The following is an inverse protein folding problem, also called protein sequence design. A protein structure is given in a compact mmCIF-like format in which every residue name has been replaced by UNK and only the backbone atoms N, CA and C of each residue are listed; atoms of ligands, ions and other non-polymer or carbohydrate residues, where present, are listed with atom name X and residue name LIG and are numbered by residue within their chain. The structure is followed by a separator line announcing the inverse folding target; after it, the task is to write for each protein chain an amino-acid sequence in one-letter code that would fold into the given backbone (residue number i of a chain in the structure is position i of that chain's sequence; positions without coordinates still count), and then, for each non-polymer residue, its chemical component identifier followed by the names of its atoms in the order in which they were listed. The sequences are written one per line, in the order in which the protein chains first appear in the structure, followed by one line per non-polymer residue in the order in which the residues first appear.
data_IF_493877408107
#
_entry.id   IF_493877408107
#
_cell.length_a   1.000
_cell.length_b   1.000
_cell.length_c   1.000
_cell.angle_alpha   90.00
_cell.angle_beta   90.00
_cell.angle_gamma   90.00
#
_symmetry.space_group_name_H-M   'P 1'
#
loop_
_entity.id
_entity.type
_entity.pdbx_description
1 polymer ?
#
# COMPACT_ATOMS: atom_id res chain seq x y z
N UNK A 1 -7.19 -31.43 -31.76
CA UNK A 1 -5.87 -30.38 -32.17
C UNK A 1 -5.99 -29.01 -32.65
N UNK A 2 -7.74 -28.78 -33.61
CA UNK A 2 -7.50 -27.79 -34.18
C UNK A 2 -7.91 -26.52 -33.34
N UNK A 3 -8.56 -26.90 -32.04
CA UNK A 3 -9.04 -25.96 -31.00
C UNK A 3 -8.23 -25.35 -30.24
N UNK A 4 -6.79 -25.88 -30.01
CA UNK A 4 -5.36 -24.85 -29.60
C UNK A 4 -4.59 -24.39 -30.50
N UNK A 5 -4.53 -24.44 -31.64
CA UNK A 5 -3.85 -23.29 -32.41
C UNK A 5 -4.83 -22.86 -33.26
N UNK A 6 -6.06 -22.56 -32.97
CA UNK A 6 -6.86 -21.11 -33.03
C UNK A 6 -6.73 -20.18 -31.63
N UNK A 7 -6.76 -21.11 -30.55
CA UNK A 7 -6.38 -19.77 -29.51
C UNK A 7 -5.03 -19.66 -29.43
N UNK A 8 -3.93 -19.96 -29.53
CA UNK A 8 -2.52 -19.32 -30.11
C UNK A 8 -2.61 -18.60 -31.73
N UNK A 9 -3.83 -18.50 -32.17
CA UNK A 9 -3.63 -17.32 -33.62
C UNK A 9 -4.18 -16.11 -32.55
N UNK A 10 -5.63 -17.22 -32.17
CA UNK A 10 -6.47 -15.14 -31.31
C UNK A 10 -5.49 -14.62 -30.36
N UNK A 11 -4.51 -15.23 -29.58
CA UNK A 11 -3.93 -14.59 -28.94
C UNK A 11 -2.58 -13.86 -29.43
N UNK A 12 -1.76 -14.71 -30.11
CA UNK A 12 -1.03 -13.56 -30.95
C UNK A 12 -1.19 -12.29 -31.90
N UNK A 13 -2.68 -12.44 -32.29
CA UNK A 13 -3.61 -11.19 -33.04
C UNK A 13 -4.02 -10.36 -32.03
N UNK A 14 -4.07 -10.61 -30.88
CA UNK A 14 -4.85 -9.58 -29.35
C UNK A 14 -3.27 -9.01 -29.16
N UNK A 15 -2.42 -9.67 -28.92
CA UNK A 15 -0.66 -8.80 -29.12
C UNK A 15 -0.25 -8.09 -30.05
N UNK A 16 -0.46 -8.33 -31.44
CA UNK A 16 -0.12 -6.94 -32.56
C UNK A 16 -1.30 -6.41 -32.57
N UNK A 17 -2.14 -6.50 -32.04
CA UNK A 17 -3.07 -5.31 -31.79
C UNK A 17 -2.94 -4.28 -30.84
N UNK A 18 -2.59 -4.55 -29.52
CA UNK A 18 -2.18 -3.99 -28.77
C UNK A 18 -0.87 -3.25 -28.69
N UNK A 19 0.07 -3.80 -29.88
CA UNK A 19 1.45 -2.89 -30.16
C UNK A 19 1.07 -1.93 -31.20
N UNK A 20 -0.08 -2.21 -31.95
CA UNK A 20 -0.20 -1.14 -32.98
C UNK A 20 -0.83 -0.16 -32.95
N UNK A 21 -1.80 -0.50 -31.50
CA UNK A 21 -2.60 0.47 -30.62
C UNK A 21 -1.80 1.69 -29.92
N UNK A 22 -0.77 1.22 -30.28
CA UNK A 22 0.27 2.16 -29.05
C UNK A 22 1.49 2.76 -29.94
N UNK A 23 1.54 2.70 -31.31
CA UNK A 23 2.10 3.42 -32.23
C UNK A 23 1.15 4.51 -33.18
N UNK A 24 0.02 4.57 -33.13
CA UNK A 24 -0.95 5.21 -33.27
C UNK A 24 -1.24 6.59 -32.46
N UNK A 25 -0.43 7.27 -32.16
CA UNK A 25 -0.55 8.57 -31.27
C UNK A 25 -1.93 9.36 -31.43
N UNK A 26 -2.90 8.99 -30.76
CA UNK A 26 -4.39 9.84 -30.86
C UNK A 26 -4.39 10.96 -29.91
N UNK A 27 -4.05 11.72 -30.66
CA UNK A 27 -4.13 12.95 -30.05
C UNK A 27 -5.50 13.39 -29.69
N UNK A 28 -5.43 13.63 -27.83
CA UNK A 28 -6.40 14.07 -27.29
C UNK A 28 -5.94 15.78 -27.40
N UNK A 29 -7.17 16.67 -27.25
CA UNK A 29 -7.26 18.07 -27.72
C UNK A 29 -6.77 18.75 -26.50
N UNK A 30 -5.83 19.52 -26.08
CA UNK A 30 -5.49 20.34 -25.23
C UNK A 30 -6.78 21.14 -24.53
N UNK A 31 -7.08 21.26 -22.89
CA UNK A 31 -7.85 22.24 -22.75
C UNK A 31 -7.38 23.28 -21.97
N UNK A 32 -7.39 24.45 -22.27
CA UNK A 32 -6.66 25.28 -22.33
C UNK A 32 -7.29 26.09 -20.83
N UNK A 33 -6.78 25.87 -19.45
CA UNK A 33 -7.25 26.48 -18.38
C UNK A 33 -6.78 28.05 -18.47
N UNK A 34 -7.90 28.73 -18.26
CA UNK A 34 -8.03 30.02 -18.30
C UNK A 34 -8.01 30.42 -16.59
N UNK A 35 -7.06 31.66 -16.71
CA UNK A 35 -6.86 32.07 -15.30
C UNK A 35 -8.24 33.08 -14.32
N UNK A 36 -8.36 32.68 -13.61
CA UNK A 36 -8.99 33.68 -12.72
C UNK A 36 -8.35 34.20 -11.21
N UNK A 37 -8.03 35.51 -11.94
CA UNK A 37 -7.66 36.78 -11.21
C UNK A 37 -8.74 37.14 -9.64
N UNK A 38 -8.07 36.67 -8.37
CA UNK A 38 -8.61 37.21 -7.33
C UNK A 38 -8.24 38.46 -7.44
N UNK A 39 -8.82 39.36 -6.58
CA UNK A 39 -8.58 40.75 -5.70
C UNK A 39 -8.28 40.66 -4.28
N UNK A 40 -7.74 41.40 -3.48
CA UNK A 40 -7.83 41.13 -2.25
C UNK A 40 -8.95 42.22 -1.43
N UNK A 41 -9.72 41.46 -0.64
CA UNK A 41 -10.43 42.30 0.38
C UNK A 41 -9.76 42.79 1.63
N UNK A 42 -10.30 43.84 1.77
CA UNK A 42 -9.57 45.01 2.56
C UNK A 42 -10.42 44.83 3.78
N UNK A 43 -9.70 44.74 4.86
CA UNK A 43 -9.58 44.73 6.74
C UNK A 43 -11.25 45.50 6.92
N UNK A 44 -11.55 44.93 7.73
CA UNK A 44 -12.97 45.74 8.86
C UNK A 44 -11.96 45.54 10.40
N UNK A 45 -11.64 46.92 10.91
CA UNK A 45 -11.28 46.90 12.39
C UNK A 45 -12.43 47.14 13.52
N UNK A 46 -13.03 46.39 14.39
CA UNK A 46 -14.10 46.48 15.15
C UNK A 46 -13.64 46.61 16.68
N UNK A 47 -13.62 47.16 17.19
CA UNK A 47 -12.69 47.02 19.11
C UNK A 47 -14.08 47.03 19.49
N UNK A 48 -13.84 46.13 20.62
CA UNK A 48 -14.72 46.32 21.98
C UNK A 48 -14.75 45.00 22.81
N UNK A 49 -13.59 45.26 24.26
CA UNK A 49 -13.99 44.99 25.64
C UNK A 49 -13.83 43.60 25.80
N UNK A 50 -12.62 43.56 27.06
CA UNK A 50 -12.66 42.04 27.61
C UNK A 50 -13.66 41.32 28.56
N UNK A 51 -13.49 40.21 28.48
CA UNK A 51 -13.23 39.73 30.14
C UNK A 51 -12.63 38.77 29.91
N UNK A 52 -11.95 37.93 31.18
CA UNK A 52 -10.73 37.24 31.27
C UNK A 52 -10.97 36.08 31.84
N UNK A 53 -10.79 34.86 31.00
CA UNK A 53 -10.79 33.94 32.28
C UNK A 53 -9.51 32.81 31.13
N UNK A 54 -7.96 33.05 31.60
CA UNK A 54 -6.75 32.07 31.37
C UNK A 54 -7.09 30.77 31.68
N UNK A 55 -7.73 29.89 29.66
CA UNK A 55 -7.31 28.93 29.34
C UNK A 55 -6.33 28.61 28.67
N UNK A 56 -5.05 28.23 28.98
CA UNK A 56 -3.75 28.24 28.33
C UNK A 56 -3.93 27.07 27.47
N UNK A 57 -4.78 27.17 26.22
CA UNK A 57 -4.35 26.31 25.44
C UNK A 57 -2.82 26.05 24.93
N UNK A 58 -2.43 24.55 24.61
CA UNK A 58 -1.44 24.06 23.91
C UNK A 58 -1.13 24.81 22.80
N UNK A 59 -0.15 24.99 21.80
CA UNK A 59 -0.31 25.29 20.54
C UNK A 59 -0.41 24.18 19.85
N UNK A 60 -1.91 24.24 19.25
CA UNK A 60 -2.49 23.36 18.04
C UNK A 60 -1.35 23.52 16.97
N UNK A 61 -0.03 22.64 16.78
CA UNK A 61 0.27 22.66 15.61
C UNK A 61 -0.66 22.28 14.81
N UNK A 62 -1.11 23.22 13.81
CA UNK A 62 -1.57 22.62 12.58
C UNK A 62 -0.85 22.05 11.71
N UNK A 63 -0.87 21.06 11.45
CA UNK A 63 0.15 19.79 10.42
C UNK A 63 -0.21 21.01 9.45
N UNK A 64 0.09 21.84 8.36
CA UNK A 64 -0.58 21.89 6.86
C UNK A 64 0.55 20.64 6.30
N UNK A 65 -0.30 19.68 6.03
CA UNK A 65 0.20 18.73 4.91
C UNK A 65 0.04 19.94 3.91
N UNK A 66 0.76 19.70 3.16
CA UNK A 66 0.90 20.32 1.40
C UNK A 66 0.60 18.81 0.61
N UNK A 67 -0.68 19.36 0.83
CA UNK A 67 -1.67 18.65 0.16
C UNK A 67 -1.50 18.48 -1.44
N UNK A 68 -0.34 18.61 -1.56
CA UNK A 68 -0.14 19.00 -3.37
C UNK A 68 0.59 17.18 -4.01
N UNK A 69 0.83 16.67 -2.87
CA UNK A 69 1.81 15.69 -2.97
C UNK A 69 0.87 14.05 -2.87
N UNK A 70 -0.22 14.48 -1.87
CA UNK A 70 -0.81 13.20 -1.74
C UNK A 70 -1.71 12.44 -3.35
N UNK A 71 -1.34 11.49 -3.54
CA UNK A 71 -1.90 10.55 -4.58
C UNK A 71 -3.56 10.55 -4.41
N UNK A 72 -4.26 11.07 -4.96
CA UNK A 72 -6.03 11.24 -4.94
C UNK A 72 -5.98 10.35 -5.81
N UNK A 73 -5.48 8.80 -5.57
CA UNK A 73 -6.66 7.99 -6.24
C UNK A 73 -7.93 7.24 -5.81
N UNK A 74 -8.66 6.62 -6.54
CA UNK A 74 -10.05 6.00 -6.13
C UNK A 74 -9.53 4.70 -4.92
N UNK A 75 -8.51 4.45 -5.14
CA UNK A 75 -8.20 3.54 -3.76
C UNK A 75 -7.89 3.99 -2.56
N UNK A 76 -7.76 5.15 -2.21
CA UNK A 76 -7.46 5.98 -1.19
C UNK A 76 -8.74 6.02 -0.49
N UNK A 77 -9.85 6.81 -1.37
CA UNK A 77 -10.87 7.56 -0.83
C UNK A 77 -11.74 6.35 -1.18
N UNK A 78 -11.73 4.75 -1.80
CA UNK A 78 -12.22 3.74 -1.31
C UNK A 78 -12.61 2.56 -0.31
N UNK A 79 -11.38 3.15 0.69
CA UNK A 79 -11.38 2.60 2.10
C UNK A 79 -11.31 3.29 3.25
N UNK A 80 -11.74 4.49 2.62
CA UNK A 80 -12.46 5.80 3.28
C UNK A 80 -10.86 6.49 4.12
N UNK A 81 -9.87 6.17 3.75
CA UNK A 81 -8.74 6.71 4.31
C UNK A 81 -8.70 8.41 4.85
N UNK A 82 -9.50 9.31 3.88
CA UNK A 82 -9.57 10.44 3.86
C UNK A 82 -10.44 10.60 5.73
N UNK A 83 -11.56 9.62 5.97
CA UNK A 83 -11.74 9.79 6.92
C UNK A 83 -10.90 9.11 7.82
N UNK A 84 -10.35 8.08 7.94
CA UNK A 84 -9.34 8.03 9.02
C UNK A 84 -8.63 8.73 9.42
N UNK A 85 -7.92 9.76 8.47
CA UNK A 85 -7.10 10.88 8.79
C UNK A 85 -7.81 12.12 9.79
N UNK A 86 -8.95 11.82 10.06
CA UNK A 86 -9.57 12.98 11.17
C UNK A 86 -9.44 11.85 12.58
N UNK A 87 -8.97 10.82 12.48
CA UNK A 87 -8.63 10.01 13.97
C UNK A 87 -6.93 10.35 13.61
N UNK A 88 -6.05 9.87 12.76
CA UNK A 88 -4.41 9.91 12.67
C UNK A 88 -4.18 10.18 11.40
N UNK A 89 -3.17 10.55 10.90
CA UNK A 89 -2.07 10.16 9.69
C UNK A 89 -1.13 9.68 9.89
N UNK A 90 -1.18 8.60 10.73
CA UNK A 90 -0.22 8.07 11.27
C UNK A 90 1.21 8.41 12.05
N UNK A 91 1.60 7.93 12.73
CA UNK A 91 3.06 7.92 13.38
C UNK A 91 4.43 7.94 12.78
N UNK A 92 5.66 8.84 13.19
CA UNK A 92 6.95 8.79 12.44
C UNK A 92 7.43 7.97 13.07
N UNK A 93 7.04 7.03 14.48
CA UNK A 93 7.75 5.42 15.17
C UNK A 93 6.90 4.47 14.51
N UNK A 94 6.06 4.58 13.51
CA UNK A 94 5.81 3.49 12.42
C UNK A 94 6.58 3.53 11.42
N UNK A 95 7.01 2.41 11.20
CA UNK A 95 8.10 1.76 10.17
C UNK A 95 7.16 1.23 9.11
N UNK A 96 6.80 1.11 8.05
CA UNK A 96 6.64 0.04 6.91
C UNK A 96 7.45 0.06 6.14
N UNK A 97 8.51 -1.48 6.47
CA UNK A 97 9.62 -1.89 5.60
C UNK A 97 8.73 -2.81 3.93
N UNK A 98 8.95 -2.16 2.89
CA UNK A 98 9.18 -2.20 1.46
C UNK A 98 9.29 -3.27 0.92
N UNK A 99 9.33 -5.10 0.82
CA UNK A 99 10.03 -5.52 0.33
C UNK A 99 9.88 -5.83 -0.90
N UNK A 100 11.19 -5.27 -1.74
CA UNK A 100 10.26 -5.22 -3.25
C UNK A 100 12.03 -4.85 -3.72
N UNK A 101 11.75 -4.29 -5.11
CA UNK A 101 12.28 -3.87 -6.15
C UNK A 101 13.89 -2.74 -5.80
N UNK A 102 13.35 -1.95 -4.54
CA UNK A 102 13.70 -0.90 -4.18
C UNK A 102 12.95 0.56 -4.06
N UNK A 103 13.48 1.23 -3.66
CA UNK A 103 12.37 2.77 -3.91
C UNK A 103 13.06 3.52 -3.98
N UNK A 104 12.78 4.54 -5.29
CA UNK A 104 13.70 5.70 -5.95
C UNK A 104 13.32 7.12 -4.71
N UNK A 105 13.88 7.24 -3.94
CA UNK A 105 13.47 8.32 -2.71
C UNK A 105 13.34 9.84 -3.46
N UNK A 106 13.95 10.23 -4.64
CA UNK A 106 14.23 11.31 -5.24
C UNK A 106 12.79 11.90 -5.01
N UNK A 107 11.72 10.79 -5.62
CA UNK A 107 10.40 10.88 -5.67
C UNK A 107 9.68 11.98 -4.65
N UNK A 108 9.20 13.54 -5.12
CA UNK A 108 8.68 14.23 -4.04
C UNK A 108 7.55 13.69 -3.05
N UNK A 109 6.90 12.51 -3.38
CA UNK A 109 6.03 12.17 -2.33
C UNK A 109 6.42 10.99 -1.20
N UNK A 110 7.50 10.40 -1.28
CA UNK A 110 9.00 9.80 -0.64
C UNK A 110 9.85 10.45 -0.36
N UNK A 111 10.45 11.69 -1.08
CA UNK A 111 11.71 12.11 -0.14
C UNK A 111 11.43 12.52 1.75
N UNK A 112 12.42 12.35 2.07
CA UNK A 112 12.86 11.76 3.52
C UNK A 112 11.81 10.95 4.17
N UNK A 113 10.76 10.31 3.98
CA UNK A 113 10.28 9.47 4.22
C UNK A 113 11.13 7.94 4.65
N UNK A 114 11.86 7.61 3.89
CA UNK A 114 12.77 6.41 4.01
C UNK A 114 13.63 6.77 5.27
N UNK A 115 13.83 5.62 6.22
CA UNK A 115 14.36 6.16 7.00
C UNK A 115 15.85 4.47 7.42
N UNK A 116 14.79 3.45 6.86
CA UNK A 116 16.57 2.86 6.54
C UNK A 116 16.40 1.83 4.91
N UNK A 117 17.22 1.70 4.31
CA UNK A 117 17.79 1.43 3.03
C UNK A 117 18.55 -0.34 3.24
N UNK A 118 18.44 -1.15 2.62
CA UNK A 118 19.46 -2.72 2.67
C UNK A 118 18.54 -2.90 0.61
N UNK A 119 20.25 -3.91 0.23
CA UNK A 119 19.83 -4.27 -0.94
C UNK A 119 21.03 -6.19 -0.32
N UNK A 120 19.16 -7.00 -0.93
CA UNK A 120 19.90 -8.01 -0.96
C UNK A 120 19.21 -8.60 -1.72
N UNK A 121 19.29 -7.91 -3.42
CA UNK A 121 19.07 -8.84 -4.77
C UNK A 121 20.56 -9.16 -5.16
N UNK A 122 20.35 -9.24 -6.16
CA UNK A 122 21.92 -9.02 -7.10
C UNK A 122 22.32 -7.43 -7.94
N UNK A 123 21.11 -6.79 -7.81
CA UNK A 123 21.11 -5.55 -8.58
C UNK A 123 22.57 -4.62 -7.57
N UNK A 124 23.16 -3.26 -8.43
CA UNK A 124 24.12 -3.05 -7.92
C UNK A 124 23.58 -1.91 -7.13
N UNK A 125 22.37 -1.51 -6.41
CA UNK A 125 22.53 -0.87 -5.90
C UNK A 125 20.82 -0.95 -5.22
N UNK A 126 20.35 0.13 -3.85
CA UNK A 126 18.86 -0.53 -3.42
C UNK A 126 18.02 0.79 -4.48
N UNK A 127 18.40 1.57 -4.91
CA UNK A 127 17.70 2.56 -6.11
C UNK A 127 16.56 1.36 -6.93
N UNK A 128 15.39 1.94 -7.16
CA UNK A 128 14.42 0.88 -7.75
C UNK A 128 14.49 1.53 -9.47
N UNK A 129 14.80 0.47 -10.40
CA UNK A 129 15.00 0.63 -11.63
C UNK A 129 13.98 -0.11 -12.58
N UNK A 130 13.26 -0.63 -11.63
CA UNK A 130 12.29 -1.50 -12.49
C UNK A 130 10.55 -0.69 -12.07
N UNK A 131 10.25 0.00 -10.64
CA UNK A 131 9.38 0.96 -10.96
C UNK A 131 8.24 0.34 -10.07
N UNK A 132 8.46 -0.80 -9.58
CA UNK A 132 7.25 -1.94 -8.65
C UNK A 132 7.32 -1.46 -7.07
N UNK A 133 8.59 -1.27 -6.25
CA UNK A 133 8.83 -0.87 -5.18
C UNK A 133 8.29 0.79 -4.56
N UNK A 134 8.65 1.39 -5.55
CA UNK A 134 8.47 2.89 -5.48
C UNK A 134 6.88 2.60 -5.78
N UNK A 135 6.15 2.28 -6.32
CA UNK A 135 4.68 2.45 -6.61
C UNK A 135 4.02 2.17 -5.41
N UNK A 136 4.68 0.76 -4.82
CA UNK A 136 4.37 0.45 -3.48
C UNK A 136 4.26 1.78 -2.80
N UNK A 137 5.44 1.64 -2.10
CA UNK A 137 5.81 2.61 -1.17
C UNK A 137 5.03 3.76 -1.52
N UNK A 138 4.69 4.46 -2.51
CA UNK A 138 3.79 5.50 -2.59
C UNK A 138 2.33 5.34 -2.58
N UNK A 139 1.79 4.05 -2.56
CA UNK A 139 0.54 3.70 -1.91
C UNK A 139 0.62 3.80 -0.53
N UNK A 140 1.41 3.11 0.47
CA UNK A 140 1.80 3.17 1.58
C UNK A 140 1.98 4.60 2.14
N UNK A 141 3.03 5.24 1.18
CA UNK A 141 2.93 7.06 2.12
C UNK A 141 1.43 7.37 1.54
N UNK A 142 1.18 6.97 0.69
CA UNK A 142 -0.35 8.10 0.30
C UNK A 142 -1.86 8.13 1.73
N UNK A 143 -1.69 6.76 2.30
CA UNK A 143 -2.50 5.73 2.68
C UNK A 143 -2.06 6.76 4.48
N UNK A 144 -0.69 6.31 4.81
CA UNK A 144 -0.17 6.70 6.09
C UNK A 144 0.77 7.96 6.27
N UNK A 145 1.00 9.24 5.54
CA UNK A 145 1.13 10.29 5.44
C UNK A 145 2.44 10.36 6.56
N UNK A 146 1.95 10.25 7.55
CA UNK A 146 2.80 10.21 9.19
C UNK A 146 3.79 9.39 9.21
N UNK A 147 3.71 8.44 8.61
CA UNK A 147 4.49 7.12 9.32
C UNK A 147 5.85 7.15 7.91
N UNK A 148 6.85 6.18 8.40
CA UNK A 148 8.23 5.85 7.84
C UNK A 148 7.85 5.19 7.02
N UNK A 149 9.16 4.90 6.04
CA UNK A 149 9.26 3.84 5.77
C UNK A 149 11.17 3.40 5.43
N UNK A 150 10.75 1.97 4.76
CA UNK A 150 12.00 1.11 4.99
C UNK A 150 12.01 0.44 3.66
N UNK A 151 13.07 1.05 2.79
CA UNK A 151 13.65 0.40 1.97
C UNK A 151 14.58 -1.30 1.67
N UNK A 152 13.61 -2.12 1.30
CA UNK A 152 14.45 -3.77 1.57
C UNK A 152 14.37 -4.09 -0.02
N UNK A 153 14.90 -3.91 -0.31
CA UNK A 153 15.42 -4.61 -1.73
C UNK A 153 16.06 -5.82 -1.70
N UNK A 154 14.76 -6.83 -2.08
CA UNK A 154 15.00 -8.19 -2.57
C UNK A 154 14.28 -8.98 -3.87
N UNK A 155 14.35 -7.64 -5.04
CA UNK A 155 14.23 -8.30 -5.94
C UNK A 155 14.93 -7.40 -6.45
N UNK A 156 15.51 -7.93 -8.09
CA UNK A 156 16.76 -7.37 -8.84
C UNK A 156 15.80 -5.89 -9.94
N UNK A 157 16.63 -5.59 -10.56
CA UNK A 157 16.46 -4.82 -11.78
C UNK A 157 15.22 -5.62 -12.84
N UNK A 158 15.09 -6.54 -12.45
CA UNK A 158 13.95 -7.67 -13.27
C UNK A 158 12.88 -8.06 -12.83
N UNK A 159 12.87 -7.43 -11.45
CA UNK A 159 11.51 -7.51 -10.88
C UNK A 159 11.95 -9.36 -10.66
N UNK A 160 12.95 -10.18 -10.36
CA UNK A 160 12.98 -11.18 -9.76
C UNK A 160 13.66 -11.43 -8.42
N UNK A 161 12.66 -12.38 -7.28
CA UNK A 161 13.00 -12.31 -5.89
C UNK A 161 13.45 -13.97 -5.85
N UNK A 162 13.94 -14.48 -4.96
CA UNK A 162 14.39 -15.70 -4.62
C UNK A 162 13.93 -15.76 -2.64
N UNK A 163 12.90 -16.82 -2.70
CA UNK A 163 12.38 -16.97 -1.07
C UNK A 163 13.58 -16.80 -0.17
N UNK A 164 14.95 -17.53 0.08
CA UNK A 164 16.19 -17.16 0.63
C UNK A 164 16.03 -15.82 0.92
N UNK A 165 16.30 -14.83 0.07
CA UNK A 165 16.42 -13.41 -0.16
C UNK A 165 15.71 -12.48 0.51
N UNK A 166 14.18 -12.91 0.21
CA UNK A 166 12.92 -12.54 0.65
C UNK A 166 12.79 -12.36 2.16
N UNK A 167 13.52 -13.69 2.83
CA UNK A 167 13.66 -14.32 4.07
C UNK A 167 14.62 -12.97 4.51
N UNK A 168 15.86 -12.95 4.08
CA UNK A 168 16.52 -12.15 4.62
C UNK A 168 15.92 -10.68 4.64
N UNK A 169 15.46 -10.28 4.16
CA UNK A 169 14.80 -9.14 4.27
C UNK A 169 13.65 -9.20 5.30
N UNK A 170 12.93 -9.98 5.21
CA UNK A 170 12.13 -10.43 6.70
C UNK A 170 13.34 -10.20 7.85
N UNK A 171 13.98 -10.45 8.13
CA UNK A 171 14.60 -10.69 9.59
C UNK A 171 15.37 -9.17 9.75
N UNK A 172 15.86 -8.84 8.49
CA UNK A 172 16.39 -7.54 8.48
C UNK A 172 15.55 -6.14 9.14
N UNK A 173 14.64 -6.43 8.04
CA UNK A 173 13.25 -5.37 8.65
C UNK A 173 12.80 -5.71 10.30
N UNK A 174 12.56 -6.43 10.71
CA UNK A 174 12.58 -6.75 11.89
C UNK A 174 13.64 -6.45 12.77
N UNK A 175 14.96 -6.73 12.67
CA UNK A 175 16.00 -6.68 13.40
C UNK A 175 16.00 -4.74 13.50
N UNK A 176 15.64 -4.08 12.34
CA UNK A 176 16.19 -2.50 12.13
C UNK A 176 14.72 -1.89 12.71
N UNK A 177 13.54 -2.20 13.28
CA UNK A 177 12.10 -2.15 13.95
C UNK A 177 11.31 -1.61 12.86
N UNK A 178 10.83 -2.17 11.75
CA UNK A 178 9.98 -2.36 11.01
C UNK A 178 8.52 -2.79 11.92
N UNK A 179 7.57 -2.28 11.90
CA UNK A 179 5.98 -2.79 12.32
C UNK A 179 5.04 -3.28 11.58
N UNK A 180 5.55 -2.93 10.16
CA UNK A 180 4.59 -3.73 9.30
C UNK A 180 5.70 -4.08 8.13
N UNK A 181 5.57 -4.83 7.39
CA UNK A 181 6.19 -5.75 6.27
C UNK A 181 5.33 -5.76 4.70
N UNK A 182 5.79 -5.00 3.91
CA UNK A 182 4.74 -5.01 2.87
C UNK A 182 5.45 -6.47 1.84
N UNK A 183 5.11 -7.17 1.53
CA UNK A 183 5.55 -8.14 0.79
C UNK A 183 4.73 -8.48 -0.76
N UNK A 184 4.92 -7.31 -1.27
CA UNK A 184 4.28 -7.56 -2.86
C UNK A 184 4.25 -8.22 -3.66
N UNK A 185 4.86 -9.46 -3.05
CA UNK A 185 5.85 -10.56 -3.59
C UNK A 185 4.76 -11.87 -3.87
N UNK A 186 5.26 -12.72 -5.20
CA UNK A 186 4.38 -14.06 -5.26
C UNK A 186 5.36 -15.50 -5.71
N UNK A 187 5.24 -16.25 -4.77
CA UNK A 187 6.54 -17.61 -4.76
C UNK A 187 6.30 -18.67 -4.37
N UNK A 188 6.87 -19.72 -4.80
CA UNK A 188 7.12 -21.05 -4.35
C UNK A 188 7.22 -21.06 -2.54
N UNK A 189 6.60 -21.77 -2.18
CA UNK A 189 6.74 -22.07 -0.07
C UNK A 189 8.33 -22.80 -0.61
N UNK A 190 8.93 -22.21 0.77
CA UNK A 190 10.20 -22.28 1.41
C UNK A 190 10.25 -22.53 3.03
N UNK A 191 10.81 -23.37 3.49
CA UNK A 191 11.24 -23.58 5.17
C UNK A 191 11.81 -22.24 5.62
N UNK A 192 12.81 -21.62 4.75
CA UNK A 192 13.34 -20.22 5.48
C UNK A 192 12.44 -19.10 5.40
N UNK A 193 11.94 -19.21 4.08
CA UNK A 193 10.75 -17.84 4.54
C UNK A 193 10.00 -17.92 5.16
N UNK A 194 9.21 -19.24 5.65
CA UNK A 194 8.10 -19.88 6.51
C UNK A 194 8.85 -19.22 8.20
N UNK A 195 10.40 -19.67 8.37
CA UNK A 195 10.60 -19.15 9.74
C UNK A 195 10.81 -17.87 9.66
N UNK A 196 10.99 -17.06 8.80
CA UNK A 196 11.51 -15.69 9.07
C UNK A 196 10.12 -14.99 9.13
N UNK A 197 8.94 -15.34 8.42
CA UNK A 197 7.23 -14.98 8.77
C UNK A 197 7.00 -15.37 10.19
N UNK A 198 7.33 -16.68 10.89
CA UNK A 198 7.06 -16.95 12.10
C UNK A 198 7.36 -15.82 13.16
N UNK A 199 8.84 -15.80 12.55
CA UNK A 199 10.09 -15.06 13.36
C UNK A 199 9.73 -13.18 13.51
N UNK A 200 8.84 -12.78 12.39
CA UNK A 200 8.64 -11.33 12.59
C UNK A 200 7.22 -11.53 13.21
N UNK A 201 6.33 -12.43 13.52
CA UNK A 201 5.43 -12.56 14.31
C UNK A 201 5.20 -12.05 15.52
N UNK A 202 6.33 -13.24 15.55
CA UNK A 202 6.86 -13.21 16.65
C UNK A 202 7.27 -12.25 18.11
N UNK A 203 7.95 -11.55 16.75
CA UNK A 203 8.97 -10.18 17.49
C UNK A 203 7.59 -9.24 17.20
N UNK A 204 5.95 -9.19 17.36
CA UNK A 204 4.89 -8.27 17.00
C UNK A 204 5.01 -7.30 15.96
N UNK A 205 5.30 -7.77 14.43
CA UNK A 205 4.98 -7.27 13.03
C UNK A 205 4.04 -7.78 12.20
N UNK A 206 3.60 -6.70 11.65
CA UNK A 206 2.51 -7.40 10.88
C UNK A 206 2.84 -7.20 9.39
N UNK A 207 2.94 -8.52 8.95
CA UNK A 207 2.89 -9.20 8.05
C UNK A 207 1.75 -9.00 6.66
N UNK A 208 2.03 -7.95 5.76
CA UNK A 208 0.99 -8.14 4.77
C UNK A 208 1.58 -8.52 3.13
N UNK A 209 0.88 -9.78 2.91
CA UNK A 209 1.49 -10.23 1.13
C UNK A 209 0.05 -10.20 -0.24
N UNK A 210 0.44 -10.14 -0.92
CA UNK A 210 0.09 -10.04 -2.11
C UNK A 210 -0.63 -11.75 -2.61
N UNK A 211 -2.17 -11.68 -3.13
CA UNK A 211 -2.57 -13.07 -2.99
C UNK A 211 -2.10 -13.89 -4.65
N UNK A 212 -1.66 -12.82 -5.11
CA UNK A 212 -0.67 -12.99 -6.37
C UNK A 212 -1.78 -12.97 -7.69
N UNK A 213 -1.08 -12.78 -9.03
CA UNK A 213 -1.99 -12.30 -9.97
C UNK A 213 -1.78 -13.63 -11.27
N UNK A 214 -2.68 -14.43 -10.96
CA UNK A 214 -2.55 -15.49 -11.85
C UNK A 214 -4.41 -16.10 -11.62
N UNK A 215 -5.42 -15.49 -11.64
CA UNK A 215 -6.62 -15.08 -11.53
C UNK A 215 -7.10 -17.13 -11.05
N UNK A 216 -6.53 -17.54 -9.95
CA UNK A 216 -6.58 -19.48 -9.67
C UNK A 216 -7.09 -18.76 -8.14
N UNK A 217 -7.24 -20.07 -7.54
CA UNK A 217 -7.83 -20.45 -6.39
C UNK A 217 -6.31 -21.39 -5.43
N UNK A 218 -5.01 -21.53 -6.16
CA UNK A 218 -4.12 -22.13 -6.12
C UNK A 218 -3.02 -21.02 -5.14
N UNK A 219 -2.74 -21.82 -4.09
CA UNK A 219 -2.13 -20.86 -3.00
C UNK A 219 -0.92 -19.86 -3.42
N UNK A 220 -0.55 -19.19 -2.95
CA UNK A 220 0.81 -18.56 -3.28
C UNK A 220 1.10 -18.00 -1.95
N UNK A 221 2.86 -17.94 -1.75
CA UNK A 221 3.86 -17.68 -0.64
C UNK A 221 4.23 -16.34 -0.83
N UNK A 222 4.18 -15.58 0.36
CA UNK A 222 4.31 -15.85 1.79
C UNK A 222 2.99 -15.12 1.55
N UNK A 223 1.95 -15.23 1.32
CA UNK A 223 0.70 -15.11 1.84
C UNK A 223 -0.08 -16.16 2.34
N UNK A 224 -0.10 -17.52 1.66
CA UNK A 224 -0.47 -18.48 2.13
C UNK A 224 -0.31 -19.22 3.70
N UNK A 225 1.36 -18.45 3.84
CA UNK A 225 1.26 -18.32 5.46
C UNK A 225 -0.07 -17.97 6.66
N UNK A 226 0.32 -18.77 7.81
CA UNK A 226 -1.15 -17.87 8.74
C UNK A 226 -0.74 -17.08 9.02
N UNK A 227 0.64 -16.33 9.31
CA UNK A 227 0.94 -15.52 9.83
C UNK A 227 1.07 -13.74 8.88
N UNK A 228 1.31 -14.55 7.82
CA UNK A 228 0.74 -13.24 6.77
C UNK A 228 -0.61 -12.95 6.80
N UNK A 229 -1.30 -11.45 6.61
CA UNK A 229 -2.76 -11.15 5.89
C UNK A 229 -2.21 -10.96 4.47
N UNK A 230 -3.04 -12.44 3.85
CA UNK A 230 -3.49 -12.37 2.78
C UNK A 230 -4.36 -11.44 1.84
N UNK A 231 -3.93 -10.58 0.80
CA UNK A 231 -4.60 -10.36 0.54
C UNK A 231 -4.92 -9.89 -1.09
N UNK A 232 -6.54 -9.99 -1.96
CA UNK A 232 -6.92 -10.19 -2.76
C UNK A 232 -6.48 -8.53 -3.69
N UNK A 233 -7.16 -8.27 -4.96
CA UNK A 233 -7.41 -7.29 -5.17
C UNK A 233 -8.40 -7.00 -6.36
N UNK A 234 -9.57 -5.69 -5.90
CA UNK A 234 -10.64 -5.44 -6.13
C UNK A 234 -10.47 -4.43 -7.15
N UNK A 235 -11.44 -4.03 -7.97
CA UNK A 235 -11.51 -2.72 -9.05
C UNK A 235 -12.70 -1.94 -8.02
N UNK A 236 -12.91 -0.90 -8.86
CA UNK A 236 -13.80 0.04 -8.54
C UNK A 236 -15.10 -0.15 -7.94
N UNK A 237 -15.93 -1.41 -8.96
CA UNK A 237 -17.32 -1.92 -8.83
C UNK A 237 -17.33 -2.70 -7.32
N UNK A 238 -16.14 -2.74 -6.53
CA UNK A 238 -15.90 -3.88 -5.51
C UNK A 238 -16.08 -5.40 -5.86
N UNK A 239 -15.78 -5.83 -7.60
CA UNK A 239 -15.54 -7.01 -7.94
C UNK A 239 -14.41 -7.45 -7.70
N UNK A 240 -14.38 -8.79 -7.70
CA UNK A 240 -12.50 -9.21 -7.98
C UNK A 240 -11.75 -8.65 -9.31
N UNK A 241 -10.60 -8.44 -8.93
CA UNK A 241 -9.83 -7.72 -10.22
C UNK A 241 -9.37 -8.91 -11.28
N UNK A 242 -9.53 -9.10 -12.65
CA UNK A 242 -9.90 -9.84 -13.22
C UNK A 242 -8.41 -10.89 -13.10
N UNK A 243 -7.36 -10.62 -12.82
CA UNK A 243 -5.93 -11.35 -12.28
C UNK A 243 -5.65 -12.01 -10.96
N UNK A 244 -6.60 -11.16 -9.92
CA UNK A 244 -6.58 -11.27 -8.58
C UNK A 244 -6.67 -12.63 -8.15
N UNK A 245 -5.82 -13.34 -7.33
CA UNK A 245 -5.78 -14.56 -7.14
C UNK A 245 -6.98 -14.80 -5.75
N UNK A 246 -7.72 -15.67 -5.49
CA UNK A 246 -8.54 -15.79 -4.60
C UNK A 246 -8.50 -17.01 -4.08
N UNK A 247 -9.49 -17.58 -2.63
CA UNK A 247 -9.69 -18.63 -1.85
C UNK A 247 -9.87 -18.42 -0.53
N UNK A 248 -10.44 -19.68 -0.32
CA UNK A 248 -10.48 -19.69 1.30
C UNK A 248 -9.39 -19.28 2.42
N UNK A 249 -8.05 -19.19 1.73
CA UNK A 249 -6.90 -19.03 2.40
C UNK A 249 -6.93 -17.42 1.83
N UNK A 250 -7.58 -16.40 1.55
CA UNK A 250 -7.56 -15.29 1.76
C UNK A 250 -8.11 -14.54 2.80
N UNK A 251 -7.20 -13.24 3.60
CA UNK A 251 -7.84 -12.88 4.53
C UNK A 251 -8.47 -11.67 4.48
N UNK A 252 -8.60 -10.71 3.58
CA UNK A 252 -9.04 -9.48 3.21
C UNK A 252 -8.96 -9.08 1.58
N UNK A 253 -9.82 -8.35 1.30
CA UNK A 253 -9.75 -7.63 -0.19
C UNK A 253 -8.99 -5.95 -0.16
N UNK A 254 -8.59 -5.38 -1.12
CA UNK A 254 -8.28 -4.25 -1.08
C UNK A 254 -7.92 -3.68 -2.51
N UNK A 255 -8.11 -2.58 -3.10
CA UNK A 255 -7.98 -1.74 -4.32
C UNK A 255 -6.84 -1.94 -4.98
N UNK A 256 -6.73 -2.98 -6.17
CA UNK A 256 -5.83 -3.46 -6.90
C UNK A 256 -5.75 -3.14 -8.28
N UNK A 257 -6.87 -2.78 -8.83
CA UNK A 257 -7.22 -2.53 -10.49
C UNK A 257 -7.06 -1.23 -10.83
N UNK A 258 -5.67 -0.50 -11.40
CA UNK A 258 -5.89 0.89 -12.00
C UNK A 258 -5.17 1.76 -10.76
N UNK A 259 -4.47 1.37 -10.17
CA UNK A 259 -4.13 1.72 -9.53
C UNK A 259 -2.86 2.94 -9.17
N UNK A 260 -3.09 4.35 -9.31
CA UNK A 260 -2.20 5.57 -9.56
C UNK A 260 -1.31 5.72 -8.75
N UNK A 261 0.31 5.88 -8.51
CA UNK A 261 0.68 6.19 -7.93
C UNK A 261 2.00 6.48 -7.94
N UNK A 262 3.22 6.39 -7.46
CA UNK A 262 5.10 6.78 -7.89
C UNK A 262 5.66 5.80 -8.60
N UNK A 263 6.80 6.33 -9.55
CA UNK A 263 7.09 5.65 -10.13
C UNK A 263 8.51 6.47 -10.38
N UNK A 264 9.72 5.40 -10.08
CA UNK A 264 10.93 6.49 -10.68
C UNK A 264 11.07 7.65 -11.43
N UNK A 265 12.53 8.25 -11.30
CA UNK A 265 12.34 9.25 -11.83
C UNK A 265 11.51 10.56 -11.68
N UNK A 266 10.82 10.52 -10.90
CA UNK A 266 9.37 11.91 -10.77
C UNK A 266 8.24 11.43 -11.41
N UNK A 267 8.05 10.19 -11.98
CA UNK A 267 7.01 9.85 -12.71
C UNK A 267 5.83 9.58 -11.53
N UNK A 268 4.32 9.29 -12.31
CA UNK A 268 3.62 8.59 -11.60
C UNK A 268 2.87 7.72 -12.50
N UNK A 269 2.16 6.68 -12.64
CA UNK A 269 2.09 5.60 -13.64
C UNK A 269 0.72 5.15 -13.07
N UNK A 270 -0.22 4.31 -14.01
CA UNK A 270 -0.98 3.28 -12.85
C UNK A 270 -0.43 1.86 -13.36
N UNK A 271 -0.93 0.73 -12.30
CA UNK A 271 -0.36 -0.45 -12.16
C UNK A 271 -1.87 -1.01 -11.60
N UNK A 272 -2.34 -2.52 -11.79
CA UNK A 272 -2.68 -3.49 -11.65
C UNK A 272 -2.22 -4.78 -11.24
N UNK A 273 -2.81 -5.04 -9.78
CA UNK A 273 -2.41 -6.37 -9.12
C UNK A 273 -2.53 -6.14 -7.93
N UNK A 274 -2.75 -7.72 -7.03
CA UNK A 274 -2.39 -7.72 -5.79
C UNK A 274 -1.57 -7.04 -4.79
N UNK A 275 -0.17 -7.05 -5.79
CA UNK A 275 1.00 -6.39 -4.92
C UNK A 275 0.19 -4.60 -4.98
N UNK A 276 -1.10 -3.75 -5.66
CA UNK A 276 -1.16 -2.66 -4.53
C UNK A 276 -2.19 -2.48 -3.55
N UNK A 277 -3.46 -3.75 -3.86
CA UNK A 277 -3.89 -4.08 -2.76
C UNK A 277 -3.02 -4.56 -0.98
N UNK A 278 -1.98 -5.51 -1.67
CA UNK A 278 -0.97 -5.29 -0.52
C UNK A 278 -0.61 -4.08 0.30
N UNK A 279 -0.33 -3.33 -0.53
CA UNK A 279 0.22 -1.91 -0.29
C UNK A 279 -1.12 -0.76 0.73
N UNK A 280 -2.27 -1.02 -0.29
CA UNK A 280 -3.23 -0.40 0.14
C UNK A 280 -3.36 -0.97 2.44
N UNK A 281 -3.24 -2.02 1.87
CA UNK A 281 -3.58 -2.89 3.46
C UNK A 281 -2.23 -2.22 3.95
N UNK A 282 -1.44 -2.65 4.05
CA UNK A 282 0.28 -1.68 5.05
C UNK A 282 0.11 -0.91 5.46
N UNK A 283 -0.81 0.33 4.30
CA UNK A 283 -0.97 1.49 4.62
C UNK A 283 -1.56 2.02 5.77
N UNK A 284 -3.28 0.95 6.08
CA UNK A 284 -3.82 0.74 7.18
C UNK A 284 -3.43 -0.19 8.26
N UNK A 285 -2.55 -1.22 8.32
CA UNK A 285 -1.86 -1.76 8.93
C UNK A 285 -1.28 -0.54 9.55
N UNK A 286 -0.28 0.62 9.43
CA UNK A 286 0.90 1.50 10.00
C UNK A 286 -0.06 2.42 10.82
N UNK A 287 -1.48 3.03 9.51
CA UNK A 287 -2.15 3.96 10.59
C UNK A 287 -2.72 3.47 12.33
N UNK A 288 -3.57 2.25 12.03
CA UNK A 288 -3.61 1.29 13.55
C UNK A 288 -2.63 1.15 14.17
N UNK A 289 -1.34 0.99 13.91
CA UNK A 289 -0.63 0.66 14.78
C UNK A 289 -0.29 1.67 15.51
N UNK A 290 0.11 3.25 14.96
CA UNK A 290 -0.09 4.29 15.37
C UNK A 290 -0.84 4.31 16.74
N UNK A 291 -1.77 4.10 16.65
CA UNK A 291 -3.26 4.51 17.72
C UNK A 291 -3.30 3.19 18.77
N UNK A 292 -3.08 1.78 18.03
CA UNK A 292 -3.51 0.46 18.69
C UNK A 292 -2.82 1.19 20.52
N UNK A 293 -3.58 -0.37 21.26
CA UNK A 293 -2.20 -0.55 22.32
C UNK A 293 -2.68 -2.40 22.54
N UNK A 294 -1.90 -2.77 23.39
CA UNK A 294 -1.91 -4.38 23.87
C UNK A 294 -2.87 -4.22 24.67
N UNK A 295 -4.33 -4.83 24.20
CA UNK A 295 -5.35 -5.21 25.17
C UNK A 295 -5.09 -6.53 25.40
N UNK A 296 -4.64 -7.53 25.43
CA UNK A 296 -4.73 -8.62 25.46
C UNK A 296 -3.77 -9.25 26.19
N UNK A 297 -2.91 -7.95 26.41
CA UNK A 297 -1.67 -8.24 27.81
C UNK A 297 -0.40 -8.97 26.93
N UNK A 298 -0.37 -9.48 25.77
CA UNK A 298 0.65 -10.36 25.18
C UNK A 298 2.27 -9.88 24.95
N UNK A 299 2.15 -8.88 24.97
CA UNK A 299 3.25 -7.52 25.21
C UNK A 299 3.27 -7.45 23.30
N UNK A 300 2.50 -7.51 22.74
CA UNK A 300 2.55 -6.92 21.58
C UNK A 300 1.10 -6.38 20.49
N UNK A 301 0.79 -6.07 19.88
CA UNK A 301 0.15 -5.22 18.84
C UNK A 301 -0.80 -5.42 17.73
N UNK A 302 0.70 -6.58 17.08
CA UNK A 302 0.57 -7.25 15.68
C UNK A 302 -1.43 -8.11 15.59
N UNK A 303 -1.39 -8.57 16.42
CA UNK A 303 -2.53 -9.39 16.27
C UNK A 303 -4.06 -8.22 16.71
N UNK A 304 -4.02 -7.43 17.45
CA UNK A 304 -4.87 -6.43 17.67
C UNK A 304 -5.20 -5.77 16.08
N UNK A 305 -3.60 -5.17 15.57
CA UNK A 305 -3.73 -4.49 14.12
C UNK A 305 -4.74 -5.44 13.12
N UNK A 306 -4.30 -6.64 13.07
CA UNK A 306 -4.62 -8.08 12.32
C UNK A 306 -6.11 -8.02 12.53
N UNK A 307 -6.94 -7.98 13.65
CA UNK A 307 -7.69 -8.06 14.12
C UNK A 307 -8.80 -7.05 13.65
N UNK A 308 -8.49 -6.01 13.66
CA UNK A 308 -9.23 -4.59 13.35
C UNK A 308 -9.13 -4.40 11.87
N UNK A 309 -8.24 -5.13 11.14
CA UNK A 309 -8.37 -5.35 9.72
C UNK A 309 -9.71 -5.89 9.40
N UNK A 310 -9.53 -7.12 9.97
CA UNK A 310 -9.79 -8.25 9.30
C UNK A 310 -11.91 -8.08 10.02
N UNK A 311 -12.15 -7.47 10.77
CA UNK A 311 -13.26 -7.24 11.30
C UNK A 311 -14.24 -5.99 10.93
N UNK A 312 -13.04 -5.07 10.66
CA UNK A 312 -14.01 -3.92 9.78
C UNK A 312 -14.25 -3.86 8.23
N UNK A 313 -14.09 -4.61 7.82
CA UNK A 313 -13.92 -4.73 5.99
C UNK A 313 -15.49 -4.70 5.96
N UNK A 314 -15.65 -3.82 4.81
CA UNK A 314 -16.89 -3.54 4.44
C UNK A 314 -17.17 -4.96 3.66
N UNK A 315 -18.68 -5.73 3.49
CA UNK A 315 -18.84 -6.78 2.89
C UNK A 315 -18.99 -6.12 1.32
N UNK A 316 -18.35 -7.08 0.62
CA UNK A 316 -18.42 -7.81 -1.05
C UNK A 316 -18.94 -8.38 -1.43
N UNK A 317 -19.48 -8.68 -2.73
CA UNK A 317 -20.24 -9.74 -3.20
C UNK A 317 -19.18 -10.63 -3.76
N UNK A 318 -17.74 -10.63 -4.19
CA UNK A 318 -17.07 -11.40 -4.66
C UNK A 318 -16.85 -12.74 -3.45
N UNK A 319 -16.59 -13.75 -4.17
CA UNK A 319 -16.31 -14.86 -3.55
C UNK A 319 -14.80 -15.38 -3.24
N UNK A 320 -14.45 -15.83 -2.06
CA UNK A 320 -12.76 -16.37 -1.56
C UNK A 320 -11.49 -14.99 -1.99
N UNK A 321 -12.32 -13.59 -1.44
CA UNK A 321 -11.60 -12.47 -0.60
C UNK A 321 -11.48 -12.42 1.07
N UNK A 322 -12.31 -13.58 1.66
CA UNK A 322 -12.08 -13.12 3.16
C UNK A 322 -12.77 -12.33 3.55
N UNK A 323 -12.92 -11.53 4.78
CA UNK A 323 -13.86 -10.87 5.34
C UNK A 323 -14.49 -9.72 4.39
N UNK A 324 -13.71 -9.69 3.16
CA UNK A 324 -14.14 -8.29 2.61
C UNK A 324 -13.03 -7.22 1.96
N UNK A 325 -13.73 -6.32 1.72
CA UNK A 325 -13.19 -4.66 1.14
C UNK A 325 -12.21 -4.01 2.95
N UNK A 326 -11.37 -4.02 2.96
CA UNK A 326 -10.65 -3.34 3.41
C UNK A 326 -11.41 -1.73 4.02
N UNK A 327 -11.74 -1.52 4.97
CA UNK A 327 -12.26 -0.09 6.00
C UNK A 327 -11.14 0.63 6.76
N UNK A 328 -10.44 1.68 6.62
CA UNK A 328 -9.78 2.32 6.80
C UNK A 328 -9.97 2.89 8.69
N UNK A 329 -11.31 3.48 7.98
CA UNK A 329 -12.13 4.39 8.80
C UNK A 329 -12.91 3.55 10.08
N UNK A 330 -13.36 2.70 9.84
CA UNK A 330 -13.75 1.77 10.58
C UNK A 330 -12.96 0.93 11.82
N UNK A 331 -11.91 0.71 11.08
CA UNK A 331 -10.67 -0.16 11.30
C UNK A 331 -9.90 0.52 12.53
N UNK A 332 -10.02 2.00 12.45
CA UNK A 332 -9.51 2.93 13.63
C UNK A 332 -10.69 3.00 14.95
N UNK A 333 -11.64 3.12 13.83
CA UNK A 333 -12.81 3.72 15.03
C UNK A 333 -13.04 2.33 16.25
N UNK A 334 -13.02 0.71 15.35
CA UNK A 334 -12.71 -0.53 16.50
C UNK A 334 -11.37 -0.18 17.07
N UNK A 335 -10.59 0.06 16.71
CA UNK A 335 -9.01 0.04 17.48
C UNK A 335 -9.31 1.27 18.78
N UNK A 336 -9.77 1.99 19.19
CA UNK A 336 -9.62 3.02 19.99
C UNK A 336 -10.79 3.20 20.83
N UNK A 337 -12.14 2.70 20.76
CA UNK A 337 -13.58 2.16 21.12
C UNK A 337 -13.13 1.15 22.09
#
# INVERSE_FOLDING_TARGET
LNKLKYLAIVLTVIEVALVAASLQGVLFPSQSASANSYLPATDVVSTGSQDSSTYVSAPQETFSLDDSYLVEGWGVSKIEAPQAWQITTGDKSVVVAVLDTGINEDNPGLAGRVVGEVNFSNSPTSDDLYGHGTHMAGIVASIAPGCRLMNVKVADDTGKCEPSVVAKGIVWAVDHGAEVINMSLAMTASSDLQKAVDYAWDEGVVLVAAAGNKGTSEPSYPAYYSDCIAVAGTNENNSLALLSSYGDWVDVAAPGFNIYSELPDNQYGYKTGTSAAAAHVSGVAALIFSVASDTNGNGAVNDEVRWAIENSCAPITADGVGHGLINAFEALTETIS
#
